data_IF_203539183015
#
_entry.id   IF_203539183015
#
_cell.length_a   1.000
_cell.length_b   1.000
_cell.length_c   1.000
_cell.angle_alpha   90.00
_cell.angle_beta   90.00
_cell.angle_gamma   90.00
#
_symmetry.space_group_name_H-M   'P 1'
#
loop_
_entity.id
_entity.type
_entity.pdbx_description
1 polymer ?
#
# COMPACT_ATOMS: atom_id res chain seq x y z
N UNK A 1 -13.70 -5.04 22.17
CA UNK A 1 -12.81 -4.76 21.44
C UNK A 1 -12.29 -5.92 21.27
N UNK A 2 -12.63 -7.04 20.00
CA UNK A 2 -11.63 -7.86 19.61
C UNK A 2 -10.15 -7.46 19.76
N UNK A 3 -9.04 -7.51 20.01
CA UNK A 3 -7.59 -7.26 19.76
C UNK A 3 -7.54 -8.43 18.54
N UNK A 4 -7.29 -7.98 17.85
CA UNK A 4 -6.63 -8.45 16.78
C UNK A 4 -5.35 -9.13 17.04
N UNK A 5 -4.86 -9.94 17.36
CA UNK A 5 -3.46 -10.16 17.90
C UNK A 5 -3.07 -10.99 16.65
N UNK A 6 -2.86 -10.15 15.40
CA UNK A 6 -2.24 -10.50 14.22
C UNK A 6 -0.64 -10.94 14.57
N UNK A 7 -0.40 -12.56 15.50
CA UNK A 7 0.92 -13.12 15.05
C UNK A 7 1.46 -13.27 13.74
N UNK A 8 1.56 -12.38 12.98
CA UNK A 8 2.17 -11.88 12.12
C UNK A 8 3.68 -12.37 12.08
N UNK A 9 4.29 -11.85 13.21
CA UNK A 9 5.40 -12.48 14.04
C UNK A 9 5.66 -14.32 13.78
N UNK A 10 4.72 -14.38 14.34
CA UNK A 10 5.17 -16.07 14.29
C UNK A 10 4.48 -16.55 12.98
N UNK A 11 4.43 -15.89 12.35
CA UNK A 11 4.26 -16.97 10.44
C UNK A 11 5.69 -17.19 10.14
N UNK A 12 6.40 -18.21 10.07
CA UNK A 12 7.80 -18.30 8.85
C UNK A 12 7.36 -17.88 8.21
N UNK A 13 7.93 -16.95 7.01
CA UNK A 13 8.10 -16.16 5.83
C UNK A 13 9.39 -16.93 4.94
N UNK A 14 8.52 -17.48 3.70
CA UNK A 14 9.49 -17.98 2.82
C UNK A 14 9.64 -17.13 1.82
N UNK A 15 11.05 -16.54 2.19
CA UNK A 15 11.67 -15.71 1.29
C UNK A 15 11.89 -16.37 -0.10
N UNK A 16 11.81 -17.40 -0.92
CA UNK A 16 11.83 -17.80 -1.93
C UNK A 16 10.56 -18.02 -2.88
N UNK A 17 9.80 -18.37 -2.09
CA UNK A 17 8.44 -17.52 -2.52
C UNK A 17 7.66 -16.05 -2.67
N UNK A 18 8.13 -14.86 -2.44
CA UNK A 18 8.07 -13.85 -2.37
C UNK A 18 8.59 -13.39 -3.69
N UNK A 19 7.66 -12.90 -4.42
CA UNK A 19 7.48 -12.54 -5.98
C UNK A 19 8.43 -11.48 -6.19
N UNK A 20 9.19 -11.27 -6.87
CA UNK A 20 10.04 -10.01 -7.52
C UNK A 20 9.11 -9.07 -8.01
N UNK A 21 8.11 -9.23 -8.45
CA UNK A 21 7.18 -7.67 -8.91
C UNK A 21 5.69 -7.94 -8.99
N UNK A 22 4.88 -7.14 -8.33
CA UNK A 22 3.76 -7.44 -7.83
C UNK A 22 2.79 -6.26 -8.38
N UNK A 23 1.73 -6.00 -9.04
CA UNK A 23 0.54 -5.14 -9.49
C UNK A 23 -0.38 -5.08 -8.95
N UNK A 24 -0.94 -4.19 -8.41
CA UNK A 24 -2.10 -4.07 -7.70
C UNK A 24 -2.77 -3.09 -8.32
N UNK A 25 -4.11 -3.28 -8.30
CA UNK A 25 -5.11 -2.04 -8.54
C UNK A 25 -6.48 -1.91 -7.60
N UNK A 26 -5.96 -0.85 -7.08
CA UNK A 26 -7.09 -0.37 -5.88
C UNK A 26 -8.21 0.40 -6.12
N UNK A 27 -9.41 -0.01 -6.54
CA UNK A 27 -10.59 0.89 -6.48
C UNK A 27 -10.96 1.54 -6.09
N UNK A 28 -11.66 2.76 -6.99
CA UNK A 28 -12.50 3.95 -5.70
C UNK A 28 -13.56 3.37 -5.05
N UNK A 29 -13.53 3.84 -3.87
CA UNK A 29 -14.69 3.93 -3.47
C UNK A 29 -15.15 4.67 -2.74
N UNK A 30 -16.71 4.49 -2.60
CA UNK A 30 -17.83 5.61 -1.63
C UNK A 30 -17.70 4.88 0.04
N UNK A 31 -17.25 5.14 0.52
CA UNK A 31 -17.43 4.61 1.78
C UNK A 31 -18.45 5.62 2.72
N UNK A 32 -19.27 6.43 2.58
CA UNK A 32 -20.50 6.86 3.40
C UNK A 32 -22.00 7.17 2.21
N UNK A 33 -22.58 5.64 2.13
CA UNK A 33 -24.26 5.96 1.57
C UNK A 33 -24.77 6.75 2.30
N UNK A 34 -25.77 7.72 1.78
CA UNK A 34 -26.78 8.96 2.77
C UNK A 34 -27.46 8.09 3.39
N UNK A 35 -27.93 6.52 3.60
CA UNK A 35 -29.06 6.29 4.53
C UNK A 35 -27.95 5.12 5.53
N UNK A 36 -26.89 5.20 5.21
CA UNK A 36 -25.65 4.36 6.11
C UNK A 36 -24.73 4.96 6.70
N UNK A 37 -24.49 6.18 6.50
CA UNK A 37 -23.27 6.65 6.89
C UNK A 37 -21.84 6.03 6.69
N UNK A 38 -21.19 5.89 7.71
CA UNK A 38 -19.92 5.21 7.73
C UNK A 38 -20.19 3.56 7.57
N UNK A 39 -21.28 2.85 7.66
CA UNK A 39 -21.42 1.68 8.05
C UNK A 39 -21.66 0.94 6.71
N UNK A 40 -22.18 1.80 5.52
CA UNK A 40 -22.57 1.23 4.11
C UNK A 40 -21.28 1.60 3.56
N UNK A 41 -20.72 0.70 2.51
CA UNK A 41 -19.80 1.63 1.34
C UNK A 41 -20.07 0.25 0.36
N UNK A 42 -19.27 0.67 -1.03
CA UNK A 42 -19.10 -0.15 -1.83
C UNK A 42 -17.86 0.54 -2.94
N UNK A 43 -17.53 -0.59 -4.04
CA UNK A 43 -16.25 -0.07 -4.52
C UNK A 43 -16.90 0.21 -6.10
N UNK A 44 -16.31 0.56 -6.86
CA UNK A 44 -16.81 1.03 -8.18
C UNK A 44 -15.57 -0.07 -9.26
N UNK A 45 -15.85 -0.05 -10.26
CA UNK A 45 -14.96 -0.70 -11.21
C UNK A 45 -13.91 -0.56 -11.56
N UNK A 46 -13.80 1.63 -11.50
CA UNK A 46 -12.96 2.46 -12.31
C UNK A 46 -13.92 3.67 -12.06
N UNK A 47 -13.13 4.78 -11.82
CA UNK A 47 -11.46 4.31 -11.60
C UNK A 47 -10.90 3.83 -10.19
N UNK A 48 -9.50 4.08 -10.33
CA UNK A 48 -8.88 3.35 -9.53
C UNK A 48 -7.30 3.76 -8.95
N UNK A 49 -6.45 3.25 -8.41
CA UNK A 49 -5.06 3.46 -8.28
C UNK A 49 -4.31 2.26 -9.05
N UNK A 50 -3.22 2.34 -9.37
CA UNK A 50 -2.41 1.35 -9.16
C UNK A 50 -1.24 1.07 -8.57
N UNK A 51 -1.01 0.10 -7.51
CA UNK A 51 0.38 0.52 -7.03
C UNK A 51 1.20 -0.87 -7.38
N UNK A 52 2.75 -0.62 -8.22
CA UNK A 52 3.43 -1.69 -8.25
C UNK A 52 4.33 -1.81 -7.30
N UNK A 53 4.71 -2.75 -6.83
CA UNK A 53 5.99 -3.05 -6.50
C UNK A 53 7.11 -3.99 -6.94
N UNK A 54 8.06 -4.54 -6.43
CA UNK A 54 9.54 -4.69 -6.78
C UNK A 54 10.35 -4.71 -5.27
N UNK A 55 10.89 -6.15 -5.61
CA UNK A 55 11.38 -6.72 -4.72
C UNK A 55 13.31 -6.26 -5.14
N UNK A 56 13.96 -6.06 -4.58
CA UNK A 56 15.32 -5.06 -4.58
C UNK A 56 16.40 -5.64 -3.55
N UNK A 57 18.00 -5.81 -3.85
CA UNK A 57 18.94 -6.44 -3.00
C UNK A 57 18.58 -5.43 -1.81
N UNK A 58 18.64 -3.65 -2.07
CA UNK A 58 18.96 -3.21 -0.45
C UNK A 58 17.65 -2.95 0.41
N UNK A 59 17.70 -3.56 1.48
CA UNK A 59 16.67 -3.75 2.33
C UNK A 59 16.54 -2.00 2.56
N UNK A 60 15.05 -1.92 2.85
CA UNK A 60 13.95 -0.88 3.03
C UNK A 60 12.85 -0.46 2.41
N UNK A 61 11.96 0.51 2.57
CA UNK A 61 10.82 0.96 1.38
C UNK A 61 11.41 2.09 0.75
N UNK A 62 11.01 2.28 -0.29
CA UNK A 62 11.68 3.36 -1.23
C UNK A 62 10.80 3.57 -2.65
N UNK A 63 10.35 4.98 -2.73
CA UNK A 63 9.68 5.32 -3.82
C UNK A 63 10.41 5.60 -5.00
N UNK A 64 9.65 4.70 -5.99
CA UNK A 64 10.63 4.77 -7.26
C UNK A 64 10.17 6.10 -8.04
N UNK A 65 8.82 6.03 -8.49
CA UNK A 65 7.93 7.21 -9.09
C UNK A 65 6.24 7.34 -8.73
N UNK A 66 6.06 8.17 -8.67
CA UNK A 66 4.54 8.83 -8.79
C UNK A 66 4.31 9.35 -9.83
N UNK A 67 2.54 8.34 -10.88
CA UNK A 67 2.36 9.39 -11.68
C UNK A 67 0.97 9.45 -11.83
N UNK A 68 0.77 10.86 -12.22
CA UNK A 68 -0.79 11.22 -12.31
C UNK A 68 -1.27 12.11 -10.93
N UNK A 69 -0.10 12.74 -10.18
CA UNK A 69 -0.72 13.39 -8.66
C UNK A 69 0.07 14.87 -8.97
N UNK A 70 0.67 15.27 -10.78
CA UNK A 70 0.73 16.53 -10.66
C UNK A 70 1.92 16.91 -9.56
N UNK A 71 3.01 15.79 -9.12
CA UNK A 71 4.10 16.24 -8.79
C UNK A 71 3.49 16.64 -7.03
N UNK A 72 2.50 16.46 -6.81
CA UNK A 72 1.86 16.91 -5.44
C UNK A 72 2.52 15.86 -4.15
N UNK A 73 2.85 14.22 -4.52
CA UNK A 73 2.61 13.83 -3.67
C UNK A 73 4.29 13.41 -3.23
N UNK A 74 4.56 13.01 -1.84
CA UNK A 74 6.38 13.11 -1.31
C UNK A 74 6.24 11.69 -1.95
N UNK A 75 7.63 11.67 -2.24
CA UNK A 75 8.45 10.88 -2.75
C UNK A 75 9.43 10.17 -1.95
N UNK A 76 9.49 11.31 -0.55
CA UNK A 76 10.35 10.09 0.85
C UNK A 76 8.61 9.50 1.28
N UNK A 77 9.65 8.12 1.06
CA UNK A 77 8.32 7.28 1.83
C UNK A 77 8.38 7.13 3.30
N UNK A 78 8.73 8.16 4.37
CA UNK A 78 8.21 8.17 5.44
C UNK A 78 7.20 9.32 5.38
N UNK A 79 6.98 10.09 4.28
CA UNK A 79 6.13 10.86 4.48
C UNK A 79 5.04 10.43 3.06
N UNK A 80 4.60 9.20 2.51
CA UNK A 80 3.97 8.69 1.47
C UNK A 80 2.97 7.75 2.28
N UNK A 81 1.68 8.09 2.26
CA UNK A 81 0.85 6.93 3.03
C UNK A 81 0.91 5.62 2.20
N UNK A 82 1.27 5.25 1.10
CA UNK A 82 1.36 4.10 0.62
C UNK A 82 2.53 3.69 0.87
N UNK A 83 4.08 4.32 0.88
CA UNK A 83 5.12 3.74 1.41
C UNK A 83 5.37 3.28 3.24
N UNK A 84 3.93 4.59 3.73
CA UNK A 84 4.65 4.04 5.03
C UNK A 84 3.33 2.96 5.74
N UNK A 85 2.19 2.39 4.93
CA UNK A 85 1.20 1.42 5.02
C UNK A 85 2.66 0.19 4.96
N UNK A 86 3.69 -0.21 3.83
CA UNK A 86 4.02 -1.23 3.66
C UNK A 86 5.43 -1.23 4.71
N UNK A 87 6.15 0.20 4.93
CA UNK A 87 7.46 0.41 6.08
C UNK A 87 6.44 -0.36 7.40
N UNK A 88 5.47 -0.45 7.67
CA UNK A 88 4.55 -0.50 9.01
C UNK A 88 4.55 -2.16 9.05
N UNK A 89 3.85 -2.61 7.74
CA UNK A 89 4.36 -4.11 7.79
C UNK A 89 5.22 -4.77 7.81
N UNK A 90 6.09 -4.08 6.81
CA UNK A 90 7.07 -5.33 7.15
C UNK A 90 7.91 -4.93 8.32
N UNK A 91 7.56 -3.98 9.56
CA UNK A 91 8.39 -4.31 10.62
C UNK A 91 7.58 -4.57 11.33
N UNK A 92 5.75 -4.93 11.66
CA UNK A 92 5.08 -5.58 12.28
C UNK A 92 5.09 -7.26 11.82
N UNK A 93 5.72 -7.40 10.38
CA UNK A 93 6.48 -9.07 10.04
C UNK A 93 7.97 -9.29 10.65
N UNK A 94 8.86 -8.15 10.94
CA UNK A 94 10.06 -8.13 11.79
C UNK A 94 10.84 -8.21 10.44
N UNK A 95 10.79 -8.32 8.87
CA UNK A 95 11.41 -8.48 7.97
C UNK A 95 12.28 -7.16 6.92
N UNK A 96 12.04 -6.06 7.66
CA UNK A 96 12.53 -5.06 6.99
C UNK A 96 13.90 -4.81 6.78
N UNK A 97 14.59 -5.49 7.67
CA UNK A 97 16.17 -5.24 7.62
C UNK A 97 16.38 -6.51 6.56
N UNK A 98 15.52 -6.98 6.31
CA UNK A 98 15.90 -8.56 5.10
C UNK A 98 15.46 -8.54 3.82
N UNK A 99 14.35 -7.15 3.69
CA UNK A 99 14.13 -7.22 2.03
C UNK A 99 13.90 -6.04 1.49
N UNK A 100 13.89 -5.28 0.63
CA UNK A 100 14.04 -4.36 0.08
C UNK A 100 12.37 -4.44 -0.93
N UNK A 101 12.12 -3.48 -0.96
CA UNK A 101 10.69 -3.28 -1.85
C UNK A 101 10.91 -1.68 -2.33
N UNK A 102 10.54 -1.84 -3.49
CA UNK A 102 10.76 -0.10 -4.69
C UNK A 102 8.86 0.17 -4.96
N UNK A 103 8.45 1.34 -4.99
CA UNK A 103 7.18 1.07 -5.25
C UNK A 103 6.66 2.31 -6.38
N UNK A 104 6.18 1.86 -7.45
CA UNK A 104 5.47 2.46 -8.48
C UNK A 104 4.24 3.24 -8.11
N UNK A 105 3.63 4.52 -7.97
CA UNK A 105 2.43 4.55 -7.77
C UNK A 105 1.80 5.36 -8.88
N UNK A 106 0.66 4.94 -9.55
CA UNK A 106 -0.12 5.64 -10.99
C UNK A 106 -1.37 5.60 -10.22
N UNK A 107 -1.67 7.35 -10.01
CA UNK A 107 -2.65 7.62 -9.22
C UNK A 107 -4.10 7.97 -10.65
N UNK A 108 -4.67 7.60 -10.36
CA UNK A 108 -6.10 7.77 -11.61
C UNK A 108 -6.46 8.53 -10.38
N UNK A 109 -6.91 8.61 -9.38
CA UNK A 109 -8.12 9.54 -8.31
C UNK A 109 -7.45 10.63 -8.18
N UNK A 110 -7.97 11.79 -8.22
CA UNK A 110 -8.09 12.91 -7.20
C UNK A 110 -7.39 12.79 -6.13
N UNK A 111 -6.61 13.75 -5.94
CA UNK A 111 -6.01 13.38 -4.38
C UNK A 111 -6.78 14.32 -3.52
N UNK A 112 -7.29 13.86 -2.69
CA UNK A 112 -8.27 14.57 -1.71
C UNK A 112 -9.60 14.08 -1.99
N UNK A 113 -9.94 13.03 -2.62
CA UNK A 113 -10.94 12.91 -3.14
C UNK A 113 -12.16 12.07 -2.37
N UNK A 114 -11.64 11.65 -1.08
CA UNK A 114 -12.35 10.85 0.27
C UNK A 114 -12.56 10.03 -0.35
#
# INVERSE_FOLDING_TARGET
>A
MPVYQNNLKDKKIDFDAIKDKVRVFAPATVANMICGFDILGFAVDEPGDEVKMYRVSEPGVRIRSIVGDGGRLPLDADRNTVSACVKMLLIDLGILQDIGVEIELIKHMPIGSG
#
